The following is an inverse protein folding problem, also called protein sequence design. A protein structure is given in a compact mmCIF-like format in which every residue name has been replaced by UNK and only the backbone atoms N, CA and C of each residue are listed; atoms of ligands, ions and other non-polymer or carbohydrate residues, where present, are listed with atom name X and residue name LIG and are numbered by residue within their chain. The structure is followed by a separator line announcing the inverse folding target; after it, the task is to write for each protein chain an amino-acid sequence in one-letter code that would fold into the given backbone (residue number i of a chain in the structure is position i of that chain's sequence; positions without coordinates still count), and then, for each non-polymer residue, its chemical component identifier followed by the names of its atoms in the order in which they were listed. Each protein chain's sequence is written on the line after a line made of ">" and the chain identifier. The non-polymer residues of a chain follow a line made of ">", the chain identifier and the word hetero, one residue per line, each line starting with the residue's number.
data_IF_015925397230
#
_entry.id   IF_015925397230
#
_cell.length_a   1.000
_cell.length_b   1.000
_cell.length_c   1.000
_cell.angle_alpha   90.00
_cell.angle_beta   90.00
_cell.angle_gamma   90.00
#
_symmetry.space_group_name_H-M   'P 1'
#
loop_
_entity.id
_entity.type
_entity.pdbx_description
1 polymer ?
#
# COMPACT_ATOMS: atom_id res chain seq x y z
N UNK A 1 -9.18 -10.63 36.28
CA UNK A 1 -8.50 -9.25 36.38
C UNK A 1 -8.89 -8.96 34.94
N UNK A 2 -9.49 -7.48 34.32
CA UNK A 2 -9.60 -7.28 33.16
C UNK A 2 -7.98 -6.16 32.68
N UNK A 3 -7.62 -6.43 31.54
CA UNK A 3 -6.81 -5.64 31.64
C UNK A 3 -7.43 -4.13 30.53
N UNK A 4 -6.62 -3.01 31.13
CA UNK A 4 -7.08 -2.04 30.47
C UNK A 4 -6.17 -2.05 29.46
N UNK A 5 -6.72 -1.88 27.91
CA UNK A 5 -7.16 -1.90 26.73
C UNK A 5 -6.28 -0.54 26.90
N UNK A 6 -5.49 0.26 26.63
CA UNK A 6 -5.03 1.53 26.47
C UNK A 6 -5.61 2.09 24.92
N UNK A 7 -6.13 2.94 24.63
CA UNK A 7 -6.65 3.26 23.37
C UNK A 7 -5.22 3.52 22.29
N UNK A 8 -4.56 2.27 21.55
CA UNK A 8 -3.62 3.03 20.73
C UNK A 8 -3.73 3.95 19.90
N UNK A 9 -2.79 5.01 19.92
CA UNK A 9 -2.18 6.05 18.99
C UNK A 9 -1.68 6.01 17.89
N UNK A 10 -2.42 6.28 16.30
CA UNK A 10 -2.76 6.22 15.40
C UNK A 10 -0.58 6.39 14.86
N UNK A 11 0.90 7.19 15.83
CA UNK A 11 1.71 7.27 15.63
C UNK A 11 2.57 6.28 16.30
N UNK A 12 1.46 5.50 17.08
CA UNK A 12 2.56 3.98 17.48
C UNK A 12 2.36 2.80 16.30
N UNK A 13 1.64 3.32 14.91
CA UNK A 13 1.54 2.58 13.86
C UNK A 13 2.53 2.94 13.26
N UNK A 14 2.43 4.06 12.54
CA UNK A 14 2.87 4.59 11.10
C UNK A 14 3.92 5.53 11.11
N UNK A 15 5.03 5.73 10.39
CA UNK A 15 6.02 5.99 10.72
C UNK A 15 6.26 7.02 9.55
N UNK A 16 6.31 8.52 9.39
CA UNK A 16 6.28 9.41 8.80
C UNK A 16 7.58 10.06 8.33
N UNK A 17 8.46 9.37 7.55
CA UNK A 17 9.44 9.59 7.05
C UNK A 17 9.97 10.72 6.74
N UNK A 18 9.12 12.03 5.66
CA UNK A 18 9.43 13.40 5.10
C UNK A 18 7.93 14.00 5.25
N UNK A 19 8.02 15.14 5.48
CA UNK A 19 7.00 15.75 5.60
C UNK A 19 6.06 15.89 6.94
N UNK A 20 5.05 16.72 7.32
CA UNK A 20 4.74 16.26 9.21
C UNK A 20 2.78 15.90 8.23
N UNK A 21 2.40 14.79 9.11
CA UNK A 21 0.65 14.58 9.12
C UNK A 21 0.28 15.52 9.97
N UNK A 22 -0.84 15.79 9.85
CA UNK A 22 -1.99 15.86 10.93
C UNK A 22 -2.23 15.29 11.65
N UNK A 23 -3.19 15.00 13.06
CA UNK A 23 -3.52 13.98 13.58
C UNK A 23 -4.64 12.88 12.55
N UNK A 24 -5.46 14.19 12.22
CA UNK A 24 -6.59 13.59 11.55
C UNK A 24 -6.03 12.68 10.00
N UNK A 25 -4.67 12.94 9.29
CA UNK A 25 -4.49 12.42 7.87
C UNK A 25 -4.49 11.07 8.69
N UNK A 26 -3.30 10.94 10.05
CA UNK A 26 -2.58 9.52 10.32
C UNK A 26 -4.02 8.40 10.85
N UNK A 27 -4.81 9.47 11.44
CA UNK A 27 -6.56 8.87 12.06
C UNK A 27 -6.63 8.40 10.52
N UNK A 28 -7.30 8.87 9.92
CA UNK A 28 -7.92 8.13 8.33
C UNK A 28 -6.94 6.85 7.50
N UNK A 29 -5.61 7.02 7.63
CA UNK A 29 -4.87 5.94 7.08
C UNK A 29 -4.78 5.06 7.95
N UNK A 30 -5.16 5.04 9.69
CA UNK A 30 -5.25 4.52 10.00
C UNK A 30 -6.29 3.46 10.23
N UNK A 31 -7.51 4.41 9.98
CA UNK A 31 -9.06 3.51 9.79
C UNK A 31 -9.20 3.14 8.60
N UNK A 32 -8.61 3.53 7.26
CA UNK A 32 -8.05 2.28 6.36
C UNK A 32 -7.70 1.32 6.25
N UNK A 33 -6.70 1.20 6.88
CA UNK A 33 -5.59 0.09 6.92
C UNK A 33 -6.68 -1.26 7.82
N UNK A 34 -7.36 -0.20 9.04
CA UNK A 34 -8.07 -1.77 9.53
C UNK A 34 -9.15 -2.02 8.90
N UNK A 35 -9.97 -1.15 8.23
CA UNK A 35 -10.94 -1.45 7.46
C UNK A 35 -10.89 -2.52 6.40
N UNK A 36 -9.14 -2.05 5.58
CA UNK A 36 -8.93 -3.76 4.77
C UNK A 36 -8.79 -5.28 5.51
N UNK A 37 -7.71 -4.50 7.07
CA UNK A 37 -7.51 -5.85 7.55
C UNK A 37 -9.35 -6.77 7.89
N UNK A 38 -10.09 -5.89 8.25
CA UNK A 38 -11.57 -6.49 9.04
C UNK A 38 -12.23 -7.07 6.98
N UNK A 39 -11.58 -6.76 6.05
CA UNK A 39 -12.29 -6.94 4.44
C UNK A 39 -11.79 -8.26 4.62
N UNK A 40 -12.74 -9.24 4.41
CA UNK A 40 -12.38 -10.47 3.87
C UNK A 40 -13.02 -10.69 2.12
N UNK A 41 -11.64 -10.78 1.21
CA UNK A 41 -11.46 -10.59 0.31
C UNK A 41 -12.26 -11.71 -0.52
N UNK A 42 -13.19 -11.11 -0.77
CA UNK A 42 -13.99 -11.98 -2.21
C UNK A 42 -12.86 -12.58 -2.94
N UNK A 43 -13.54 -14.11 -3.49
CA UNK A 43 -12.81 -14.83 -4.13
C UNK A 43 -12.65 -13.68 -5.59
N UNK A 44 -11.18 -13.72 -6.24
CA UNK A 44 -10.91 -12.84 -6.78
C UNK A 44 -11.45 -13.58 -8.07
N UNK A 45 -12.39 -13.37 -8.95
CA UNK A 45 -12.42 -13.71 -10.56
C UNK A 45 -10.66 -13.81 -10.91
N UNK A 46 -10.27 -15.36 -11.41
CA UNK A 46 -9.44 -15.41 -11.83
C UNK A 46 -8.59 -14.37 -13.20
N UNK A 47 -8.97 -13.34 -13.45
CA UNK A 47 -8.42 -12.65 -14.41
C UNK A 47 -7.17 -13.01 -14.45
N UNK A 48 -7.23 -13.03 -16.12
CA UNK A 48 -5.84 -13.49 -16.46
C UNK A 48 -4.13 -12.80 -15.83
N UNK A 49 -3.55 -13.13 -15.18
CA UNK A 49 -2.27 -12.43 -14.38
C UNK A 49 -2.16 -10.92 -15.05
N UNK A 50 -2.52 -9.54 -14.25
CA UNK A 50 -1.90 -8.76 -14.42
C UNK A 50 -0.49 -8.42 -14.17
N UNK A 51 0.30 -9.63 -14.44
CA UNK A 51 1.77 -9.80 -13.77
C UNK A 51 2.19 -8.52 -14.24
N UNK A 52 2.71 -7.80 -13.76
CA UNK A 52 4.22 -6.51 -14.45
C UNK A 52 4.76 -7.57 -15.15
N UNK A 53 4.70 -7.20 -16.23
CA UNK A 53 6.03 -7.94 -17.51
C UNK A 53 7.15 -7.59 -17.08
N UNK A 54 8.11 -7.71 -16.13
CA UNK A 54 9.36 -8.10 -15.70
C UNK A 54 9.98 -8.71 -16.86
N UNK A 55 10.16 -7.93 -18.02
CA UNK A 55 10.72 -8.49 -19.47
C UNK A 55 12.47 -9.01 -18.87
N UNK A 56 13.04 -9.71 -19.12
CA UNK A 56 14.80 -9.87 -19.54
C UNK A 56 15.05 -8.51 -19.92
N UNK A 57 15.56 -7.75 -19.52
CA UNK A 57 16.09 -6.10 -20.23
C UNK A 57 17.19 -6.81 -21.50
N UNK A 58 17.99 -7.76 -21.25
CA UNK A 58 19.10 -8.54 -22.06
C UNK A 58 17.85 -8.53 -23.73
N UNK A 59 17.37 -8.64 -23.56
CA UNK A 59 16.18 -8.96 -25.26
C UNK A 59 15.13 -8.41 -25.65
N UNK A 60 15.27 -6.66 -24.96
CA UNK A 60 14.76 -5.31 -24.70
C UNK A 60 15.63 -4.37 -26.45
N UNK A 61 15.44 -3.75 -26.88
CA UNK A 61 16.38 -2.56 -27.48
C UNK A 61 16.57 -1.58 -26.36
N UNK A 62 18.14 -1.42 -26.30
CA UNK A 62 17.91 -0.78 -25.34
C UNK A 62 18.20 0.24 -24.88
N UNK A 63 17.08 1.11 -25.57
CA UNK A 63 16.59 2.54 -25.26
C UNK A 63 15.20 2.50 -25.45
N UNK A 64 14.38 3.32 -24.43
CA UNK A 64 12.85 3.79 -24.09
C UNK A 64 13.23 4.88 -23.91
N UNK A 65 12.49 6.23 -24.75
CA UNK A 65 12.45 7.24 -24.65
C UNK A 65 12.02 7.33 -23.04
N UNK A 66 12.98 9.01 -22.54
CA UNK A 66 12.74 9.29 -21.28
C UNK A 66 11.85 9.28 -20.40
N UNK A 67 10.49 9.85 -21.60
CA UNK A 67 9.35 10.68 -20.74
C UNK A 67 7.65 9.61 -21.23
N UNK A 68 8.69 7.79 -21.14
CA UNK A 68 7.44 6.87 -21.50
C UNK A 68 7.25 6.26 -19.58
N UNK A 69 6.42 7.13 -19.07
CA UNK A 69 5.94 5.87 -18.13
C UNK A 69 4.88 4.55 -18.23
N UNK A 70 4.75 4.15 -19.34
CA UNK A 70 4.30 2.71 -19.50
C UNK A 70 4.84 2.19 -20.43
N UNK A 71 5.00 0.46 -19.86
CA UNK A 71 6.60 -0.23 -20.19
C UNK A 71 6.03 -1.87 -20.69
#
# INVERSE_FOLDING_TARGET
>A
MATPTVPATPEQFLRVEKGHAEPEELAAITALLMARAAAQPAPAARRGRDRAGWRRLERTPGFRAPHSWQG
#
